data_IF_611695604408
#
_entry.id   IF_611695604408
#
_cell.length_a   1.000
_cell.length_b   1.000
_cell.length_c   1.000
_cell.angle_alpha   90.00
_cell.angle_beta   90.00
_cell.angle_gamma   90.00
#
_symmetry.space_group_name_H-M   'P 1'
#
loop_
_entity.id
_entity.type
_entity.pdbx_description
1 polymer ?
#
# COMPACT_ATOMS: atom_id res chain seq x y z
N UNK A 1 -10.60 8.23 -1.33
CA UNK A 1 -9.83 8.18 -2.92
C UNK A 1 -8.47 8.98 -2.45
N UNK A 2 -7.95 9.43 -1.95
CA UNK A 2 -6.30 9.92 -2.01
C UNK A 2 -5.37 8.96 -1.34
N UNK A 3 -6.00 8.14 -0.06
CA UNK A 3 -5.04 6.39 0.04
C UNK A 3 -4.64 5.82 -0.81
N UNK A 4 -5.26 5.34 -1.94
CA UNK A 4 -5.45 4.40 -2.83
C UNK A 4 -4.89 4.54 -3.94
N UNK A 5 -4.21 6.22 -4.16
CA UNK A 5 -3.48 6.53 -4.76
C UNK A 5 -1.84 6.60 -4.43
N UNK A 6 -1.88 6.73 -3.73
CA UNK A 6 -0.52 7.24 -2.52
C UNK A 6 0.11 5.78 -2.58
N UNK A 7 -0.87 4.64 -2.13
CA UNK A 7 0.16 3.71 -2.38
C UNK A 7 0.21 3.09 -3.76
N UNK A 8 -0.45 2.69 -4.63
CA UNK A 8 0.04 2.52 -6.10
C UNK A 8 0.93 3.32 -6.14
N UNK A 9 1.05 4.69 -6.26
CA UNK A 9 2.32 5.67 -6.62
C UNK A 9 3.56 4.92 -5.63
N UNK A 10 3.69 4.42 -4.83
CA UNK A 10 4.72 3.58 -3.71
C UNK A 10 4.85 2.54 -4.66
N UNK A 11 4.29 1.59 -4.80
CA UNK A 11 4.18 0.67 -5.83
C UNK A 11 5.21 0.41 -7.03
N UNK A 12 4.73 1.51 -7.51
CA UNK A 12 5.28 1.57 -8.61
C UNK A 12 6.78 2.00 -8.81
N UNK A 13 7.08 3.45 -8.18
CA UNK A 13 8.45 3.64 -7.25
C UNK A 13 9.39 2.22 -7.17
N UNK A 14 8.40 1.57 -6.29
CA UNK A 14 9.16 0.02 -5.88
C UNK A 14 9.46 -0.78 -7.08
N UNK A 15 8.15 -0.78 -7.94
CA UNK A 15 8.98 -1.70 -9.29
C UNK A 15 9.87 -1.36 -10.43
N UNK A 16 10.08 0.33 -10.35
CA UNK A 16 10.86 0.44 -11.03
C UNK A 16 12.30 0.01 -10.33
N UNK A 17 12.47 0.55 -9.07
CA UNK A 17 13.96 0.41 -8.51
C UNK A 17 14.42 -0.72 -8.72
N UNK A 18 13.31 -2.00 -8.81
CA UNK A 18 13.85 -3.59 -8.62
C UNK A 18 14.05 -3.67 -10.41
N UNK A 19 13.50 -3.31 -11.23
CA UNK A 19 14.43 -3.26 -12.56
C UNK A 19 14.68 -1.87 -13.17
N UNK A 20 15.21 -1.55 -12.54
CA UNK A 20 16.46 -0.39 -12.42
C UNK A 20 17.80 -1.53 -11.67
N UNK A 21 17.57 -2.06 -10.98
CA UNK A 21 18.88 -2.69 -10.22
C UNK A 21 18.91 -4.28 -11.14
N UNK A 22 17.72 -4.43 -11.82
CA UNK A 22 18.24 -5.38 -12.79
C UNK A 22 18.96 -5.34 -13.86
N UNK A 23 18.57 -4.08 -14.41
CA UNK A 23 18.71 -3.59 -15.47
C UNK A 23 20.39 -2.99 -15.79
N UNK A 24 20.87 -2.47 -14.38
CA UNK A 24 21.88 -1.93 -14.12
C UNK A 24 22.70 -2.24 -12.51
N UNK A 25 22.83 -3.13 -12.60
CA UNK A 25 23.61 -3.76 -10.93
C UNK A 25 24.69 -3.10 -10.18
N UNK A 26 24.93 -1.86 -10.93
CA UNK A 26 25.77 -0.58 -9.71
C UNK A 26 26.41 -0.91 -8.21
N UNK A 27 27.27 -1.24 -7.93
CA UNK A 27 27.05 -1.03 -6.27
C UNK A 27 27.00 -0.26 -5.88
N UNK A 28 26.25 0.76 -6.64
CA UNK A 28 26.25 2.06 -6.06
C UNK A 28 24.43 1.72 -5.67
N UNK A 29 23.39 1.44 -6.90
CA UNK A 29 22.70 1.13 -6.92
C UNK A 29 22.13 -0.08 -5.72
N UNK A 30 22.91 -0.92 -5.71
CA UNK A 30 22.49 -2.05 -4.52
C UNK A 30 22.80 -1.50 -3.64
N UNK A 31 23.39 -0.30 -3.08
CA UNK A 31 23.40 0.51 -1.96
C UNK A 31 22.21 1.28 -1.82
N UNK A 32 21.49 1.84 -2.21
CA UNK A 32 20.88 2.73 -2.54
C UNK A 32 19.51 1.64 -2.21
N UNK A 33 19.21 0.27 -3.32
CA UNK A 33 18.04 -0.61 -3.31
C UNK A 33 18.24 -0.82 -1.40
N UNK A 34 19.58 -1.16 -1.28
CA UNK A 34 19.65 -2.16 0.69
C UNK A 34 18.71 -1.42 1.27
N UNK A 35 19.22 0.17 1.56
CA UNK A 35 18.94 0.79 2.30
C UNK A 35 16.93 1.50 1.88
N UNK A 36 16.87 1.64 0.45
CA UNK A 36 15.79 2.05 0.11
C UNK A 36 14.56 1.57 -0.13
N UNK A 37 14.78 -0.20 -0.10
CA UNK A 37 14.20 -0.96 -0.05
C UNK A 37 13.24 -1.07 1.41
N UNK A 38 14.15 -1.02 2.58
CA UNK A 38 13.40 -1.46 3.54
C UNK A 38 12.21 0.24 3.99
N UNK A 39 13.03 1.27 4.01
CA UNK A 39 12.85 1.99 4.33
C UNK A 39 11.44 2.47 3.53
N UNK A 40 11.10 1.79 2.28
CA UNK A 40 10.10 2.19 1.19
C UNK A 40 8.67 1.18 1.68
N UNK A 41 9.13 -0.04 2.28
CA UNK A 41 8.41 -1.24 2.83
C UNK A 41 7.69 -0.03 3.85
N UNK A 42 8.57 0.08 5.00
CA UNK A 42 7.94 0.94 6.39
C UNK A 42 6.96 1.77 6.30
N UNK A 43 7.51 2.83 5.26
CA UNK A 43 6.56 3.87 4.95
C UNK A 43 5.32 3.38 4.48
N UNK A 44 5.28 2.64 3.26
CA UNK A 44 4.04 1.37 3.03
C UNK A 44 3.40 0.76 4.23
N UNK A 45 4.22 0.42 5.11
CA UNK A 45 3.22 0.06 6.47
C UNK A 45 2.80 0.93 7.19
N UNK A 46 3.18 2.39 7.61
CA UNK A 46 2.78 3.31 8.43
C UNK A 46 1.77 3.65 7.80
N UNK A 47 1.99 3.93 6.71
CA UNK A 47 0.36 4.30 5.21
C UNK A 47 -0.61 3.71 5.55
N UNK A 48 -0.83 2.23 5.14
CA UNK A 48 -1.33 1.48 5.39
C UNK A 48 -2.24 1.40 7.16
N UNK A 49 -0.91 1.41 8.27
CA UNK A 49 -1.13 1.23 9.66
C UNK A 49 -2.00 2.51 9.99
N UNK A 50 -1.72 3.77 9.40
CA UNK A 50 -2.01 4.84 9.45
C UNK A 50 -3.50 5.06 8.86
N UNK A 51 -3.97 4.22 7.75
CA UNK A 51 -5.31 4.61 6.64
C UNK A 51 -6.07 3.93 7.78
N UNK A 52 -6.32 4.42 8.23
CA UNK A 52 -7.65 4.73 10.05
C UNK A 52 -8.70 4.02 9.14
N UNK A 53 -9.39 2.99 9.23
CA UNK A 53 -10.44 1.79 8.84
C UNK A 53 -11.45 3.08 8.20
N UNK A 54 -11.22 3.30 7.11
CA UNK A 54 -12.06 4.03 5.87
C UNK A 54 -12.47 2.86 5.11
N UNK A 55 -12.91 1.60 5.89
CA UNK A 55 -14.45 0.71 5.73
C UNK A 55 -15.34 2.10 5.42
N UNK A 56 -15.44 2.50 4.49
CA UNK A 56 -17.10 3.03 4.31
C UNK A 56 -17.53 1.69 3.47
N UNK A 57 -17.81 0.48 4.35
CA UNK A 57 -18.92 -0.18 4.41
C UNK A 57 -19.73 0.37 5.86
N UNK A 58 -20.47 1.65 5.13
CA UNK A 58 -21.49 2.31 5.93
C UNK A 58 -22.47 0.93 5.96
N UNK A 59 -22.29 0.21 7.15
CA UNK A 59 -23.26 -0.80 7.55
C UNK A 59 -25.04 -0.50 7.72
N UNK A 60 -25.29 0.22 7.01
CA UNK A 60 -26.74 1.11 6.93
C UNK A 60 -27.75 0.09 5.65
N UNK A 61 -26.74 -0.53 5.02
CA UNK A 61 -27.34 -1.00 3.45
C UNK A 61 -27.77 -2.79 3.56
N UNK A 62 -27.42 -3.14 4.40
CA UNK A 62 -27.96 -4.32 4.80
C UNK A 62 -28.44 -4.92 5.68
N UNK A 63 -30.35 -5.26 5.74
CA UNK A 63 -31.82 -5.44 6.20
C UNK A 63 -30.63 -6.75 6.71
N UNK A 64 -30.43 -6.80 8.05
CA UNK A 64 -29.92 -7.97 8.84
C UNK A 64 -31.07 -8.78 9.52
N UNK A 65 -31.91 -7.79 10.26
CA UNK A 65 -33.27 -8.51 11.22
C UNK A 65 -34.51 -8.09 10.55
N UNK A 66 -35.23 -8.14 9.32
CA UNK A 66 -35.70 -8.26 8.02
C UNK A 66 -36.49 -9.28 8.34
N UNK A 67 -35.77 -10.89 8.58
CA UNK A 67 -36.34 -12.07 8.81
C UNK A 67 -36.52 -12.78 9.65
N UNK A 68 -36.78 -11.98 10.43
CA UNK A 68 -37.51 -12.63 11.97
C UNK A 68 -38.30 -12.00 12.57
N UNK A 69 -39.69 -12.19 12.07
CA UNK A 69 -40.91 -11.85 13.00
C UNK A 69 -41.96 -12.54 12.03
N UNK A 70 -43.11 -13.43 12.73
CA UNK A 70 -43.96 -13.86 11.85
C UNK A 70 -45.27 -12.62 11.42
#
# INVERSE_FOLDING_TARGET
MHYKTATAWIFVILMMMIFLLFIYPSPFIIGLGAIGLPVMILVQAVVVLRAKDESRHSFSDEKWYEDREE
#
